data_IF_852988345988
#
_entry.id   IF_852988345988
#
_cell.length_a   1.000
_cell.length_b   1.000
_cell.length_c   1.000
_cell.angle_alpha   90.00
_cell.angle_beta   90.00
_cell.angle_gamma   90.00
#
_symmetry.space_group_name_H-M   'P 1'
#
loop_
_entity.id
_entity.type
_entity.pdbx_description
1 polymer ?
#
# COMPACT_ATOMS: atom_id res chain seq x y z
N UNK A 1 9.63 -7.45 -28.70
CA UNK A 1 10.53 -6.64 -28.33
C UNK A 1 9.58 -4.77 -29.20
N UNK A 2 8.75 -5.06 -28.83
CA UNK A 2 7.57 -3.79 -29.57
C UNK A 2 7.16 -3.03 -28.85
N UNK A 3 6.68 -3.22 -27.31
CA UNK A 3 6.28 -2.49 -26.12
C UNK A 3 7.09 -1.39 -26.16
N UNK A 4 8.84 -1.85 -25.96
CA UNK A 4 9.35 -0.65 -25.58
C UNK A 4 10.00 0.29 -26.94
N UNK A 5 9.27 -0.08 -28.39
CA UNK A 5 9.89 0.37 -29.45
C UNK A 5 8.45 1.79 -29.61
N UNK A 6 7.74 1.89 -28.96
CA UNK A 6 6.62 3.00 -28.58
C UNK A 6 6.78 3.99 -27.77
N UNK A 7 7.41 3.23 -26.69
CA UNK A 7 8.03 3.75 -25.55
C UNK A 7 9.20 4.83 -25.25
N UNK A 8 9.94 4.25 -25.71
CA UNK A 8 11.27 4.70 -26.12
C UNK A 8 12.05 5.28 -27.31
N UNK A 9 10.63 6.71 -27.23
CA UNK A 9 11.46 8.07 -28.06
C UNK A 9 11.78 8.70 -27.12
N UNK A 10 12.68 8.88 -26.57
CA UNK A 10 13.81 9.41 -25.51
C UNK A 10 13.43 10.96 -25.67
N UNK A 11 12.97 11.63 -25.01
CA UNK A 11 12.94 13.10 -24.37
C UNK A 11 11.56 13.51 -24.95
N UNK A 12 10.43 12.80 -25.38
CA UNK A 12 9.26 13.39 -25.22
C UNK A 12 8.51 12.83 -23.63
N UNK A 13 8.33 13.66 -23.13
CA UNK A 13 7.28 13.59 -22.37
C UNK A 13 5.88 12.85 -22.44
N UNK A 14 5.92 11.66 -21.71
CA UNK A 14 4.64 10.90 -22.08
C UNK A 14 3.27 11.34 -21.26
N UNK A 15 2.07 11.46 -22.26
CA UNK A 15 0.69 12.12 -22.06
C UNK A 15 -0.11 11.24 -21.61
N UNK A 16 -0.90 11.12 -20.93
CA UNK A 16 -2.42 10.10 -20.53
C UNK A 16 -2.67 9.87 -22.12
N UNK A 17 -2.89 10.71 -22.97
CA UNK A 17 -2.90 10.40 -24.32
C UNK A 17 -2.35 8.92 -24.85
N UNK A 18 -1.68 9.16 -24.68
CA UNK A 18 -0.42 7.86 -25.21
C UNK A 18 -0.73 6.71 -24.79
N UNK A 19 -0.64 6.59 -23.32
CA UNK A 19 -1.18 5.53 -22.58
C UNK A 19 -2.25 4.76 -23.32
N UNK A 20 -3.41 5.76 -22.95
CA UNK A 20 -4.27 5.53 -23.50
C UNK A 20 -4.36 4.52 -24.99
N UNK A 21 -3.28 5.22 -26.11
CA UNK A 21 -3.68 4.44 -27.30
C UNK A 21 -2.62 3.34 -27.27
N UNK A 22 -1.91 3.15 -26.10
CA UNK A 22 -0.99 1.80 -25.80
C UNK A 22 -2.22 0.55 -25.33
N UNK A 23 -2.95 1.03 -23.98
CA UNK A 23 -4.19 -0.05 -23.38
C UNK A 23 -5.29 -0.30 -24.86
N UNK A 24 -4.92 0.75 -25.88
CA UNK A 24 -6.04 0.16 -26.73
C UNK A 24 -5.82 -0.36 -28.16
N UNK A 25 -4.37 -0.83 -28.06
CA UNK A 25 -3.46 -1.14 -28.92
C UNK A 25 -3.63 -2.96 -28.99
N UNK A 26 -3.96 -3.76 -27.61
CA UNK A 26 -4.28 -5.40 -27.55
C UNK A 26 -2.80 -5.72 -27.03
N UNK A 27 -1.92 -5.03 -27.67
CA UNK A 27 -0.66 -5.52 -27.41
C UNK A 27 -0.42 -6.18 -26.07
N UNK A 28 0.87 -6.82 -25.42
CA UNK A 28 1.41 -7.39 -23.84
C UNK A 28 1.84 -5.87 -23.39
N UNK A 29 1.32 -5.18 -22.81
CA UNK A 29 2.18 -3.69 -22.68
C UNK A 29 2.99 -3.86 -21.24
N UNK A 30 4.13 -3.00 -21.23
CA UNK A 30 4.88 -3.05 -20.24
C UNK A 30 5.28 -1.61 -19.99
N UNK A 31 5.12 -1.01 -18.50
CA UNK A 31 5.91 0.28 -18.57
C UNK A 31 7.03 0.09 -17.56
N UNK A 32 7.78 -0.78 -17.59
CA UNK A 32 8.81 -1.66 -16.52
C UNK A 32 10.02 -0.53 -16.69
N UNK A 33 10.51 0.35 -15.99
CA UNK A 33 11.35 1.37 -15.68
C UNK A 33 11.08 3.07 -16.74
N UNK A 34 9.65 3.36 -16.76
CA UNK A 34 9.13 4.30 -17.66
C UNK A 34 9.08 5.57 -16.51
N UNK A 35 8.86 6.55 -17.03
CA UNK A 35 8.93 8.19 -15.82
C UNK A 35 7.22 7.99 -16.54
N UNK A 36 6.36 7.83 -15.42
CA UNK A 36 5.17 8.36 -15.84
C UNK A 36 4.46 9.29 -15.09
N UNK A 37 5.70 9.88 -13.97
CA UNK A 37 5.31 10.49 -12.78
C UNK A 37 4.71 12.24 -12.94
N UNK A 38 3.91 12.29 -12.39
CA UNK A 38 2.72 13.86 -12.11
C UNK A 38 1.29 13.33 -13.42
N UNK A 39 1.31 11.95 -14.05
CA UNK A 39 0.81 11.82 -15.02
C UNK A 39 -1.00 11.41 -14.27
N UNK A 40 -2.04 12.06 -14.94
CA UNK A 40 -3.03 11.66 -14.61
C UNK A 40 -3.72 10.20 -15.38
N UNK A 41 -3.84 9.18 -14.23
CA UNK A 41 -4.22 7.65 -14.91
C UNK A 41 -5.83 7.10 -14.10
N UNK A 42 -6.04 8.02 -13.98
CA UNK A 42 -7.22 7.71 -13.35
C UNK A 42 -8.61 7.06 -14.45
N UNK A 43 -9.08 6.37 -14.05
CA UNK A 43 -10.23 5.41 -14.82
C UNK A 43 -9.66 4.85 -15.76
N UNK A 44 -8.31 4.31 -15.77
CA UNK A 44 -7.88 3.31 -16.67
C UNK A 44 -7.97 2.24 -16.20
N UNK A 45 -8.29 0.96 -17.42
CA UNK A 45 -8.19 -0.04 -17.57
C UNK A 45 -6.95 -0.57 -17.03
N UNK A 46 -6.00 -1.08 -16.09
CA UNK A 46 -4.64 -1.54 -15.81
C UNK A 46 -4.02 -2.83 -15.94
N UNK A 47 -5.30 -3.70 -15.40
CA UNK A 47 -4.83 -4.94 -15.28
C UNK A 47 -4.01 -5.29 -15.85
N UNK A 48 -3.48 -6.41 -14.81
CA UNK A 48 -1.88 -7.67 -15.07
C UNK A 48 -0.68 -6.06 -16.04
N UNK A 49 -1.02 -4.90 -15.70
CA UNK A 49 0.47 -4.42 -16.33
C UNK A 49 1.28 -4.40 -15.62
N UNK A 50 2.30 -4.51 -16.32
CA UNK A 50 4.08 -4.65 -15.92
C UNK A 50 4.41 -3.22 -15.10
N UNK A 51 4.73 -2.37 -14.51
CA UNK A 51 5.02 -1.31 -13.69
C UNK A 51 6.14 -1.17 -13.32
N UNK A 52 6.68 -2.64 -13.22
CA UNK A 52 8.26 -2.98 -12.06
C UNK A 52 9.17 -1.47 -12.36
N UNK A 53 9.60 -0.97 -11.25
CA UNK A 53 10.63 0.07 -11.92
C UNK A 53 10.19 1.34 -12.01
N UNK A 54 9.28 1.68 -12.46
CA UNK A 54 8.48 2.62 -13.21
C UNK A 54 8.67 3.84 -11.82
N UNK A 55 8.69 4.93 -12.41
CA UNK A 55 8.75 6.25 -11.53
C UNK A 55 7.07 6.94 -11.76
N UNK A 56 6.26 6.62 -10.51
CA UNK A 56 5.23 7.37 -10.23
C UNK A 56 4.63 8.24 -9.67
N UNK A 57 5.86 9.21 -9.55
CA UNK A 57 5.35 9.73 -8.31
C UNK A 57 4.84 11.09 -8.39
N UNK A 58 3.50 11.16 -7.58
CA UNK A 58 2.41 11.83 -8.06
C UNK A 58 1.74 11.66 -8.81
N UNK A 59 1.15 10.18 -9.24
CA UNK A 59 0.38 10.15 -10.16
C UNK A 59 -0.75 9.39 -10.20
N UNK A 60 -1.90 9.89 -10.48
CA UNK A 60 -3.22 9.55 -10.00
C UNK A 60 -3.58 8.31 -11.11
N UNK A 61 -3.95 7.39 -9.99
CA UNK A 61 -4.39 6.68 -10.44
C UNK A 61 -5.97 6.15 -9.59
N UNK A 62 -6.49 7.07 -9.70
CA UNK A 62 -7.80 6.61 -9.07
C UNK A 62 -9.10 6.06 -9.91
N UNK A 63 -9.53 5.52 -9.35
CA UNK A 63 -10.98 4.87 -9.74
C UNK A 63 -10.33 4.05 -10.44
N UNK A 64 -9.07 3.43 -10.92
CA UNK A 64 -8.44 2.58 -12.16
C UNK A 64 -8.71 0.96 -11.67
N UNK A 65 -8.70 0.36 -12.24
CA UNK A 65 -8.52 -1.21 -11.77
C UNK A 65 -7.33 -1.54 -12.37
N UNK A 66 -6.09 -1.90 -11.24
CA UNK A 66 -4.76 -2.44 -11.09
C UNK A 66 -4.91 -3.83 -10.68
N UNK A 67 -5.84 -4.36 -11.34
CA UNK A 67 -6.00 -5.93 -10.55
C UNK A 67 -4.54 -6.73 -11.38
N UNK A 68 -3.83 -7.26 -10.29
CA UNK A 68 -2.99 -8.43 -11.20
C UNK A 68 -1.68 -7.58 -11.65
N UNK A 69 -1.87 -5.90 -11.34
CA UNK A 69 -0.73 -5.16 -11.66
C UNK A 69 0.54 -5.58 -11.20
N UNK A 70 2.24 -5.55 -11.70
CA UNK A 70 3.47 -5.78 -10.94
C UNK A 70 3.63 -3.96 -10.84
N UNK A 71 3.45 -3.40 -9.01
CA UNK A 71 4.55 -2.29 -8.77
C UNK A 71 5.34 -3.18 -7.95
N UNK A 72 6.04 -4.01 -8.70
CA UNK A 72 7.50 -4.51 -7.58
C UNK A 72 8.58 -3.11 -7.74
N UNK A 73 9.29 -2.69 -6.87
CA UNK A 73 10.12 -1.56 -6.84
C UNK A 73 10.12 -0.04 -7.56
N UNK A 74 9.09 0.19 -7.64
CA UNK A 74 7.86 1.57 -8.07
C UNK A 74 8.13 2.61 -7.32
N UNK A 75 8.81 3.64 -7.82
CA UNK A 75 8.75 5.24 -6.83
C UNK A 75 7.31 5.98 -7.39
N UNK A 76 6.34 5.46 -5.87
CA UNK A 76 5.33 5.73 -6.39
C UNK A 76 4.46 7.05 -5.01
N UNK A 77 6.03 7.63 -4.47
CA UNK A 77 5.84 8.87 -3.52
C UNK A 77 4.51 9.73 -3.85
N UNK A 78 3.79 9.98 -3.30
CA UNK A 78 2.17 10.86 -3.60
C UNK A 78 1.49 10.52 -4.51
N UNK A 79 1.74 9.34 -4.84
CA UNK A 79 0.93 8.54 -5.74
C UNK A 79 -0.82 8.55 -5.19
N UNK A 80 -1.86 8.95 -6.07
CA UNK A 80 -3.20 8.53 -5.90
C UNK A 80 -4.21 7.36 -5.48
N UNK A 81 -3.89 6.44 -5.64
CA UNK A 81 -4.63 4.95 -5.56
C UNK A 81 -6.10 5.29 -4.89
N UNK A 82 -6.77 6.48 -4.62
CA UNK A 82 -8.10 6.46 -4.18
C UNK A 82 -8.97 5.52 -4.87
N UNK A 83 -9.76 4.81 -4.46
CA UNK A 83 -10.75 4.21 -5.12
C UNK A 83 -10.36 2.95 -6.44
N UNK A 84 -8.95 2.74 -6.34
CA UNK A 84 -8.40 1.65 -6.78
C UNK A 84 -8.51 0.49 -6.67
N UNK A 85 -8.81 -0.21 -7.61
CA UNK A 85 -8.83 -1.82 -7.40
C UNK A 85 -7.63 -2.40 -7.36
N UNK A 86 -6.58 -2.71 -6.60
CA UNK A 86 -5.04 -3.08 -6.20
C UNK A 86 -5.52 -4.84 -5.69
N UNK A 87 -6.60 -5.68 -6.27
CA UNK A 87 -6.75 -6.99 -6.12
C UNK A 87 -5.43 -7.74 -6.61
N UNK A 88 -4.65 -8.88 -6.04
CA UNK A 88 -4.27 -9.48 -6.51
C UNK A 88 -2.77 -8.42 -6.69
N UNK A 89 -2.31 -6.90 -6.90
CA UNK A 89 -1.38 -6.47 -7.12
C UNK A 89 -0.04 -7.08 -6.38
N UNK A 90 1.09 -6.69 -6.76
CA UNK A 90 2.14 -6.90 -6.34
C UNK A 90 2.85 -5.95 -6.15
N UNK A 91 3.12 -5.22 -4.36
CA UNK A 91 3.82 -3.99 -5.22
C UNK A 91 5.65 -4.02 -3.73
N UNK A 92 6.07 -5.64 -3.75
CA UNK A 92 7.08 -5.52 -3.20
C UNK A 92 8.58 -4.82 -3.28
N UNK A 93 8.85 -4.50 -2.23
CA UNK A 93 9.70 -3.00 -1.77
C UNK A 93 9.30 -1.45 -3.02
N UNK A 94 8.24 -1.31 -2.72
CA UNK A 94 7.95 -0.38 -3.64
C UNK A 94 7.86 0.94 -2.74
N UNK A 95 8.25 1.79 -3.59
CA UNK A 95 8.17 3.37 -2.20
C UNK A 95 7.12 3.90 -2.50
N UNK A 96 5.71 3.64 -1.36
CA UNK A 96 4.22 4.16 -1.75
C UNK A 96 4.34 5.21 -0.57
N UNK A 97 5.50 5.94 -0.21
CA UNK A 97 5.37 7.35 0.89
C UNK A 97 4.94 7.87 0.36
N UNK A 98 3.67 8.24 1.49
CA UNK A 98 2.46 9.05 1.46
C UNK A 98 1.63 9.35 0.62
N UNK A 99 1.26 8.06 0.25
CA UNK A 99 -0.11 7.73 -0.70
C UNK A 99 -1.35 7.61 -0.34
N UNK A 100 -2.16 8.10 -1.00
CA UNK A 100 -3.49 7.99 -0.30
C UNK A 100 -4.40 6.95 -1.31
N UNK A 101 -5.04 5.70 0.06
CA UNK A 101 -5.95 4.89 0.15
C UNK A 101 -7.06 4.75 0.30
N UNK A 102 -8.11 5.34 -0.05
CA UNK A 102 -9.56 5.61 0.80
C UNK A 102 -10.54 4.14 0.08
N UNK A 103 -11.86 4.62 0.79
CA UNK A 103 -12.94 3.93 1.17
C UNK A 103 -13.48 3.32 -0.77
N UNK A 104 -13.13 2.17 -1.41
CA UNK A 104 -14.08 1.70 -2.15
C UNK A 104 -12.23 1.34 -2.74
N UNK A 105 -11.28 1.24 -2.26
CA UNK A 105 -10.17 0.71 -3.12
C UNK A 105 -9.59 -0.84 -2.55
N UNK A 106 -10.86 -1.42 -3.48
CA UNK A 106 -10.95 -3.52 -3.10
C UNK A 106 -9.52 -3.62 -3.29
N UNK A 107 -8.82 -4.20 -1.83
CA UNK A 107 -7.31 -5.02 -1.97
C UNK A 107 -7.50 -6.07 -1.75
N UNK A 108 -8.99 -6.40 -1.92
CA UNK A 108 -9.35 -8.16 -1.52
C UNK A 108 -10.33 -8.61 -1.17
N UNK A 109 -11.39 -9.00 -1.79
CA UNK A 109 -12.63 -10.06 -0.82
C UNK A 109 -12.31 -11.42 -0.83
N UNK A 110 -11.37 -11.77 -1.92
CA UNK A 110 -11.36 -13.18 -1.93
C UNK A 110 -9.82 -13.75 -2.45
N UNK A 111 -9.60 -14.83 -1.85
CA UNK A 111 -8.65 -15.76 -2.31
C UNK A 111 -7.43 -15.86 -2.43
N UNK A 112 -6.69 -14.08 -3.13
CA UNK A 112 -5.24 -14.05 -3.43
C UNK A 112 -4.97 -12.25 -2.97
N UNK A 113 -4.23 -12.05 -2.33
CA UNK A 113 -3.92 -10.93 -1.41
C UNK A 113 -3.03 -10.16 -2.07
N UNK A 114 -3.02 -8.79 -1.91
CA UNK A 114 -2.22 -7.81 -2.80
C UNK A 114 -1.04 -8.05 -1.71
N UNK A 115 0.18 -7.76 -1.75
CA UNK A 115 1.76 -7.57 -1.59
C UNK A 115 2.31 -6.69 -1.38
N UNK A 116 2.45 -6.17 -0.27
CA UNK A 116 3.55 -4.90 0.41
C UNK A 116 4.89 -5.26 1.07
N UNK A 117 5.13 -6.60 0.81
CA UNK A 117 6.79 -6.84 1.38
C UNK A 117 7.69 -5.97 1.43
N UNK A 118 8.22 -5.48 2.36
CA UNK A 118 9.34 -4.33 2.26
C UNK A 118 8.94 -3.27 1.89
N UNK A 119 7.34 -2.79 1.68
CA UNK A 119 7.23 -1.82 0.84
C UNK A 119 7.34 -0.53 1.94
N UNK A 120 7.59 0.92 1.37
CA UNK A 120 7.60 2.07 2.12
C UNK A 120 6.30 2.79 1.92
N UNK A 121 5.76 2.24 2.98
CA UNK A 121 3.86 3.16 3.49
C UNK A 121 4.49 4.25 4.10
N UNK A 122 5.40 5.11 4.89
CA UNK A 122 5.62 5.72 5.58
C UNK A 122 4.39 7.23 5.67
N UNK A 123 3.67 7.45 6.11
CA UNK A 123 2.45 8.55 6.03
C UNK A 123 1.73 8.04 5.41
N UNK A 124 1.43 6.81 5.31
CA UNK A 124 0.41 6.48 3.81
C UNK A 124 -0.96 7.18 4.49
N UNK A 125 -2.24 7.56 3.92
CA UNK A 125 -3.17 7.33 4.09
C UNK A 125 -3.57 6.22 3.47
N UNK A 126 -4.44 4.91 4.78
CA UNK A 126 -4.58 4.19 4.38
C UNK A 126 -6.49 3.72 5.66
N UNK A 127 -6.64 4.58 5.31
CA UNK A 127 -7.96 4.95 6.05
C UNK A 127 -9.36 4.10 5.65
N UNK A 128 -10.25 3.36 6.58
CA UNK A 128 -11.75 2.84 5.86
C UNK A 128 -11.27 1.65 4.67
N UNK A 129 -9.88 1.20 4.08
CA UNK A 129 -9.57 0.20 3.84
C UNK A 129 -9.40 -1.06 4.18
N UNK A 130 -9.80 -1.90 3.18
CA UNK A 130 -10.51 -3.39 3.18
C UNK A 130 -8.83 -3.80 3.07
N UNK A 131 -7.88 -4.46 4.39
CA UNK A 131 -6.57 -5.23 4.02
C UNK A 131 -6.67 -6.40 4.18
N UNK A 132 -7.60 -7.08 4.49
CA UNK A 132 -7.82 -8.65 4.53
C UNK A 132 -6.90 -9.26 4.05
N UNK A 133 -6.50 -10.37 4.81
CA UNK A 133 -5.36 -11.23 4.41
C UNK A 133 -3.85 -10.40 3.40
N UNK A 134 -4.09 -9.09 3.50
CA UNK A 134 -2.83 -8.54 3.22
C UNK A 134 -0.92 -9.01 3.64
N UNK A 135 -0.57 -9.00 2.28
CA UNK A 135 1.12 -9.27 3.30
C UNK A 135 1.86 -8.43 3.48
N UNK A 136 2.23 -7.53 4.42
CA UNK A 136 2.56 -6.59 5.17
C UNK A 136 4.07 -6.98 5.92
N UNK A 137 4.94 -7.33 5.68
CA UNK A 137 5.25 -8.62 6.26
C UNK A 137 6.96 -7.45 5.72
N UNK A 138 7.31 -7.12 6.91
CA UNK A 138 8.53 -6.28 6.86
C UNK A 138 8.29 -4.60 6.36
N UNK A 139 6.71 -4.28 6.02
CA UNK A 139 6.51 -2.93 5.63
C UNK A 139 6.71 -1.58 6.40
N UNK A 140 7.40 -0.76 5.99
CA UNK A 140 7.68 0.75 6.81
C UNK A 140 6.31 1.26 6.67
N UNK A 141 4.99 1.21 7.65
CA UNK A 141 4.61 2.21 7.89
C UNK A 141 4.46 3.15 8.96
N UNK A 142 5.40 3.38 9.30
CA UNK A 142 5.69 4.58 10.48
C UNK A 142 4.95 5.65 10.05
N UNK A 143 4.19 6.45 11.15
CA UNK A 143 3.36 7.13 10.86
C UNK A 143 2.32 7.17 10.08
N UNK A 144 1.75 5.89 9.46
CA UNK A 144 0.26 5.49 8.58
C UNK A 144 -0.74 5.94 9.35
N UNK A 145 -1.82 6.74 8.56
CA UNK A 145 -3.29 6.23 8.70
C UNK A 145 -4.00 5.02 8.63
N UNK A 146 -4.08 4.21 9.85
CA UNK A 146 -4.91 2.98 9.75
C UNK A 146 -5.63 2.70 10.11
N UNK A 147 -6.47 3.63 10.52
CA UNK A 147 -7.65 4.08 11.49
C UNK A 147 -8.92 3.41 10.59
N UNK A 148 -9.79 2.83 11.41
CA UNK A 148 -11.14 2.25 10.62
C UNK A 148 -10.90 0.71 9.62
N UNK A 149 -9.84 0.77 9.47
CA UNK A 149 -9.04 -0.81 8.17
C UNK A 149 -9.38 -1.94 9.22
N UNK A 150 -9.61 -2.90 7.79
CA UNK A 150 -9.95 -4.29 8.50
C UNK A 150 -8.40 -4.71 8.04
N UNK A 151 -7.92 -5.59 8.66
CA UNK A 151 -6.66 -6.37 9.22
C UNK A 151 -6.94 -8.12 9.03
N UNK A 152 -8.25 -8.37 8.71
CA UNK A 152 -8.83 -9.95 9.39
C UNK A 152 -6.97 -10.69 8.44
N UNK A 153 -7.25 -11.60 8.99
CA UNK A 153 -6.04 -12.71 8.76
C UNK A 153 -4.60 -12.05 7.71
N UNK A 154 -4.24 -10.52 7.88
CA UNK A 154 -3.41 -9.96 7.44
C UNK A 154 -1.73 -10.32 8.48
N UNK A 155 -0.64 -10.17 7.41
CA UNK A 155 0.59 -10.90 7.72
C UNK A 155 1.30 -9.48 7.62
N UNK A 156 1.62 -8.96 9.15
CA UNK A 156 2.25 -7.72 9.76
C UNK A 156 3.78 -8.33 10.06
N UNK A 157 4.26 -9.17 10.10
CA UNK A 157 5.31 -9.61 10.60
C UNK A 157 6.45 -8.93 10.23
N UNK A 158 7.63 -8.60 11.42
CA UNK A 158 8.27 -7.71 11.73
C UNK A 158 7.71 -6.47 10.75
N UNK A 159 6.78 -6.12 10.57
CA UNK A 159 6.76 -4.77 9.97
C UNK A 159 6.46 -3.91 10.94
N UNK A 160 6.82 -2.32 10.36
CA UNK A 160 7.47 -1.19 11.14
C UNK A 160 6.16 -0.38 11.36
N UNK A 161 5.40 -0.01 12.54
CA UNK A 161 4.35 0.83 12.67
C UNK A 161 4.44 1.76 13.71
N UNK A 162 5.48 2.42 13.50
CA UNK A 162 5.47 3.27 14.76
C UNK A 162 4.96 4.20 14.67
N UNK A 163 4.77 5.15 15.54
CA UNK A 163 3.62 6.71 15.24
C UNK A 163 2.27 6.43 14.33
N UNK A 164 1.80 4.92 14.15
CA UNK A 164 1.15 4.53 13.33
C UNK A 164 -0.23 4.64 13.85
N UNK A 165 -1.62 5.06 13.10
CA UNK A 165 -2.80 5.69 14.23
C UNK A 165 -3.40 4.28 13.39
N UNK A 166 -3.55 3.10 14.30
CA UNK A 166 -4.41 2.19 14.31
C UNK A 166 -5.90 2.20 15.01
N UNK A 167 -6.47 3.18 15.33
CA UNK A 167 -8.03 3.28 15.81
C UNK A 167 -9.04 2.26 15.15
N UNK A 168 -9.59 2.20 15.90
CA UNK A 168 -11.02 0.95 15.05
C UNK A 168 -10.36 -0.16 14.48
N UNK A 169 -8.94 -0.62 14.12
CA UNK A 169 -8.75 -1.64 13.28
C UNK A 169 -9.42 -3.05 13.48
N UNK A 170 -9.97 -3.75 12.67
CA UNK A 170 -10.58 -5.15 13.08
C UNK A 170 -9.43 -6.04 12.69
N UNK A 171 -9.18 -6.77 13.65
CA UNK A 171 -7.71 -7.97 13.50
C UNK A 171 -9.19 -9.26 13.90
N UNK A 172 -8.07 -10.05 13.31
CA UNK A 172 -8.42 -11.84 13.62
C UNK A 172 -7.58 -12.70 14.39
N UNK A 173 -7.76 -13.74 14.82
CA UNK A 173 -6.69 -14.47 15.47
C UNK A 173 -5.46 -15.08 14.74
N UNK A 174 -5.84 -14.86 13.39
CA UNK A 174 -4.72 -15.23 12.71
C UNK A 174 -3.93 -14.05 11.77
N UNK A 175 -4.62 -12.81 12.15
CA UNK A 175 -3.71 -11.62 11.40
C UNK A 175 -1.89 -12.00 12.41
N UNK A 176 -0.79 -11.75 11.87
CA UNK A 176 0.35 -11.60 12.24
C UNK A 176 0.94 -10.29 12.79
N UNK A 177 1.29 -10.39 14.12
CA UNK A 177 2.49 -9.07 14.22
C UNK A 177 3.18 -9.53 15.04
N UNK A 178 3.69 -10.72 15.13
CA UNK A 178 5.30 -11.25 15.46
C UNK A 178 6.27 -10.00 14.98
N UNK A 179 7.18 -10.21 15.90
CA UNK A 179 8.11 -9.07 15.92
C UNK A 179 7.86 -7.61 15.39
N UNK A 180 6.56 -7.10 14.52
CA UNK A 180 5.82 -5.85 14.84
C UNK A 180 6.75 -4.27 15.71
N UNK A 181 6.91 -3.37 15.13
CA UNK A 181 7.23 -2.78 16.36
C UNK A 181 5.87 -1.60 15.96
N UNK A 182 5.46 -1.43 17.01
CA UNK A 182 4.34 -0.48 17.24
C UNK A 182 4.57 0.46 18.45
N UNK A 183 5.90 0.67 18.82
CA UNK A 183 6.13 2.04 19.73
C UNK A 183 5.59 3.10 18.63
N UNK A 184 5.34 4.51 19.73
CA UNK A 184 4.89 5.21 20.01
C UNK A 184 2.84 5.20 18.80
N UNK A 185 2.32 3.98 18.64
CA UNK A 185 1.56 4.09 17.69
C UNK A 185 0.04 4.11 18.88
N UNK A 186 -0.71 4.59 17.65
CA UNK A 186 -2.19 5.13 18.55
C UNK A 186 -2.69 3.97 18.50
N UNK A 187 -3.33 3.15 19.64
CA UNK A 187 -4.21 2.17 19.58
C UNK A 187 -5.50 2.80 19.99
N UNK A 188 -6.85 2.39 19.64
CA UNK A 188 -7.85 2.63 20.18
C UNK A 188 -8.67 1.47 19.63
N UNK A 189 -9.91 1.00 20.52
CA UNK A 189 -10.37 0.06 20.01
C UNK A 189 -10.09 -1.24 19.32
N UNK A 190 -8.89 -1.83 19.32
CA UNK A 190 -8.08 -2.68 19.27
C UNK A 190 -8.38 -3.92 20.32
N UNK A 191 -8.43 -5.03 19.62
CA UNK A 191 -8.39 -6.37 20.14
C UNK A 191 -6.93 -6.78 20.55
N UNK A 192 -6.27 -6.79 21.87
CA UNK A 192 -4.87 -6.98 21.87
C UNK A 192 -4.37 -7.76 22.23
N UNK A 193 -5.24 -8.88 22.34
CA UNK A 193 -4.96 -10.63 22.18
C UNK A 193 -4.31 -10.86 20.89
N UNK A 194 -5.27 -10.03 19.94
CA UNK A 194 -5.10 -10.34 18.55
C UNK A 194 -3.33 -9.52 18.13
N UNK A 195 -2.76 -9.13 18.98
CA UNK A 195 -1.24 -7.85 18.84
C UNK A 195 -0.25 -9.28 19.41
N UNK A 196 -0.56 -10.42 20.08
CA UNK A 196 0.61 -11.02 20.43
C UNK A 196 2.27 -11.33 19.72
N UNK A 197 3.39 -11.04 20.26
CA UNK A 197 4.36 -11.09 19.60
C UNK A 197 4.57 -9.79 18.82
N UNK A 198 3.34 -8.18 18.96
CA UNK A 198 4.55 -7.51 18.96
C UNK A 198 5.43 -6.47 19.87
N UNK A 199 5.92 -5.75 19.46
CA UNK A 199 7.17 -5.12 20.15
C UNK A 199 6.01 -3.61 20.37
N UNK A 200 5.45 -3.76 22.00
CA UNK A 200 4.93 -2.74 22.65
C UNK A 200 5.71 -2.32 23.38
N UNK A 201 5.33 -0.90 23.83
CA UNK A 201 6.11 -0.46 25.09
C UNK A 201 4.93 0.13 25.62
N UNK A 202 4.35 -0.30 27.35
CA UNK A 202 3.18 -0.93 27.68
C UNK A 202 3.24 0.65 28.05
N UNK A 203 1.72 1.76 28.43
CA UNK A 203 0.83 1.97 29.24
C UNK A 203 -0.55 2.07 29.37
N UNK A 204 -1.24 1.51 30.57
CA UNK A 204 -2.47 1.57 31.02
C UNK A 204 -2.59 2.22 32.76
N UNK A 205 -3.94 2.57 32.92
CA UNK A 205 -5.04 2.69 32.01
C UNK A 205 -5.93 3.82 32.36
N UNK A 206 -6.42 4.97 31.36
CA UNK A 206 -7.42 5.77 31.68
C UNK A 206 -7.82 6.20 30.43
N UNK A 207 -8.88 5.81 29.84
CA UNK A 207 -9.78 6.63 28.57
C UNK A 207 -8.90 6.67 27.25
N UNK A 208 -10.07 5.63 26.54
CA UNK A 208 -9.68 5.48 24.97
C UNK A 208 -8.36 6.21 24.42
N UNK A 209 -7.65 5.21 23.89
CA UNK A 209 -6.50 5.66 23.27
C UNK A 209 -5.32 5.24 24.02
N UNK A 210 -4.17 3.54 24.00
CA UNK A 210 -3.44 3.59 24.41
C UNK A 210 -2.31 4.21 23.45
N UNK A 211 -1.22 5.22 23.40
CA UNK A 211 0.25 5.45 23.19
C UNK A 211 0.97 4.52 23.34
N UNK A 212 1.81 3.80 22.55
CA UNK A 212 2.65 3.14 23.18
C UNK A 212 4.06 3.25 23.15
N UNK A 213 4.13 4.11 24.02
CA UNK A 213 5.24 4.60 24.30
C UNK A 213 7.04 3.90 24.44
N UNK A 214 7.40 4.61 24.05
CA UNK A 214 9.03 3.59 24.32
C UNK A 214 9.59 3.41 25.31
N UNK A 215 9.86 2.01 26.30
CA UNK A 215 10.33 2.14 27.50
C UNK A 215 11.61 2.47 26.98
N UNK A 216 12.05 3.35 28.44
CA UNK A 216 13.72 3.71 28.60
C UNK A 216 14.19 2.70 28.68
N UNK A 217 14.84 2.19 28.72
CA UNK A 217 16.04 0.80 29.22
C UNK A 217 16.82 2.08 29.91
N UNK A 218 17.07 1.90 31.21
CA UNK A 218 18.79 2.01 31.71
C UNK A 218 19.64 0.81 31.85
#
# INVERSE_FOLDING_TARGET
>A
MHAYQIVAKLDAELKRIDIIKCIKSNERIRFRGVNLSGLDLSKLDLTKIDFSYACLRNVCFSNCDLHGAKLNYVDAKRANFSDASLESSESVGANLRAVTLSVGANLGSAKKNCSFWGASLVAAELHDVDLRNASLEGACLVSAQLHDVDLANANLEAASLERADLKNIKTTTNTKFKDANLQEAYVENVNFQHLEGAKLALVTPSGNGVICRRSHFF
#
